data_IF_186375248890
#
_entry.id   IF_186375248890
#
_cell.length_a   1.000
_cell.length_b   1.000
_cell.length_c   1.000
_cell.angle_alpha   90.00
_cell.angle_beta   90.00
_cell.angle_gamma   90.00
#
_symmetry.space_group_name_H-M   'P 1'
#
loop_
_entity.id
_entity.type
_entity.pdbx_description
1 polymer ?
#
# COMPACT_ATOMS: atom_id res chain seq x y z
N UNK A 1 52.74 11.01 7.78
CA UNK A 1 52.96 12.50 7.84
C UNK A 1 53.73 13.12 6.30
N UNK A 2 52.94 13.93 5.87
CA UNK A 2 53.65 15.02 5.50
C UNK A 2 52.52 16.75 5.61
N UNK A 3 52.95 17.12 5.86
CA UNK A 3 52.38 18.95 6.16
C UNK A 3 52.52 19.81 4.76
N UNK A 4 51.47 20.15 4.21
CA UNK A 4 51.35 21.99 4.17
C UNK A 4 50.27 22.70 3.28
N UNK A 5 49.35 23.15 4.06
CA UNK A 5 48.47 24.37 3.83
C UNK A 5 49.11 25.20 2.24
N UNK A 6 47.87 25.78 1.91
CA UNK A 6 47.55 27.07 1.68
C UNK A 6 46.08 26.80 1.62
N UNK A 7 45.59 28.35 2.47
CA UNK A 7 44.62 29.46 2.47
C UNK A 7 44.50 29.89 0.87
N UNK A 8 43.21 30.03 0.56
CA UNK A 8 42.39 31.36 0.26
C UNK A 8 41.19 31.61 -0.38
N UNK A 9 40.64 32.81 0.18
CA UNK A 9 38.97 32.95 0.19
C UNK A 9 38.58 32.93 -0.79
N UNK A 10 37.18 33.27 -1.40
CA UNK A 10 36.47 32.74 -2.31
C UNK A 10 35.49 34.00 -3.41
N UNK A 11 35.18 34.02 -4.20
CA UNK A 11 34.71 34.72 -5.38
C UNK A 11 35.02 34.20 -7.00
N UNK A 12 33.95 33.68 -7.58
CA UNK A 12 33.95 33.78 -9.27
C UNK A 12 33.00 32.77 -9.15
N UNK A 13 31.59 32.39 -9.54
CA UNK A 13 30.81 33.37 -10.84
C UNK A 13 31.28 32.50 -12.04
N UNK A 14 29.80 31.49 -12.16
CA UNK A 14 28.95 31.56 -13.29
C UNK A 14 29.42 30.96 -14.31
N UNK A 15 29.27 29.83 -15.02
CA UNK A 15 28.73 29.10 -16.56
C UNK A 15 30.10 29.27 -17.66
N UNK A 16 30.50 28.72 -17.79
CA UNK A 16 30.56 28.19 -19.22
C UNK A 16 30.28 26.62 -19.58
N UNK A 17 29.23 26.37 -19.98
CA UNK A 17 28.96 25.45 -21.16
C UNK A 17 29.41 24.78 -22.12
N UNK A 18 29.75 23.80 -22.07
CA UNK A 18 29.80 22.96 -23.65
C UNK A 18 30.60 21.88 -23.69
N UNK A 19 30.43 20.83 -23.87
CA UNK A 19 30.58 19.73 -24.63
C UNK A 19 32.04 18.52 -23.84
N UNK A 20 31.20 18.18 -22.64
CA UNK A 20 31.93 16.73 -21.92
C UNK A 20 31.86 15.58 -22.42
N UNK A 21 31.27 15.60 -24.35
CA UNK A 21 30.93 13.81 -24.72
C UNK A 21 32.06 13.79 -25.52
N UNK A 22 33.21 14.37 -25.89
CA UNK A 22 34.10 14.33 -26.89
C UNK A 22 35.46 14.13 -26.15
N UNK A 23 35.77 13.68 -25.39
CA UNK A 23 37.15 13.90 -24.82
C UNK A 23 37.27 12.65 -23.57
N UNK A 24 36.73 11.38 -23.59
CA UNK A 24 36.45 10.09 -22.74
C UNK A 24 37.52 9.18 -23.86
N UNK A 25 37.61 9.39 -25.58
CA UNK A 25 38.12 8.38 -26.16
C UNK A 25 39.78 8.14 -26.23
N UNK A 26 40.02 8.72 -25.91
CA UNK A 26 41.88 8.93 -26.35
C UNK A 26 42.93 8.51 -24.98
N UNK A 27 42.77 8.29 -24.11
CA UNK A 27 43.58 7.85 -22.97
C UNK A 27 43.20 6.58 -22.10
N UNK A 28 42.96 5.36 -22.38
CA UNK A 28 43.02 4.53 -22.38
C UNK A 28 43.51 3.57 -20.53
N UNK A 29 43.31 4.68 -19.85
CA UNK A 29 43.32 4.09 -18.88
C UNK A 29 42.02 3.80 -18.25
N UNK A 30 41.62 2.62 -18.00
CA UNK A 30 40.49 2.01 -16.56
C UNK A 30 41.07 2.35 -15.37
N UNK A 31 39.96 3.41 -15.01
CA UNK A 31 40.02 4.02 -13.18
C UNK A 31 38.62 3.61 -12.83
N UNK A 32 37.97 2.92 -12.36
CA UNK A 32 37.36 2.82 -11.32
C UNK A 32 37.65 3.43 -10.20
N UNK A 33 36.51 4.59 -10.15
CA UNK A 33 37.22 5.34 -8.91
C UNK A 33 36.06 4.64 -7.98
N UNK A 34 36.36 4.02 -7.23
CA UNK A 34 36.09 3.93 -5.37
C UNK A 34 35.97 5.35 -5.27
N UNK A 35 35.01 5.71 -4.24
CA UNK A 35 34.49 6.13 -2.60
C UNK A 35 34.54 7.86 -3.25
N UNK A 36 33.14 8.17 -2.86
CA UNK A 36 33.08 9.29 -1.85
C UNK A 36 31.61 8.65 -0.68
N UNK A 37 32.53 8.10 0.44
CA UNK A 37 31.47 8.21 1.44
C UNK A 37 30.53 9.68 2.16
N UNK A 38 29.29 9.57 2.78
CA UNK A 38 29.49 9.60 4.02
C UNK A 38 27.80 8.68 4.32
N UNK A 39 28.12 7.41 5.04
CA UNK A 39 27.87 7.14 6.62
C UNK A 39 28.24 5.97 7.26
N UNK A 40 28.78 6.24 8.31
CA UNK A 40 29.44 5.43 8.60
C UNK A 40 28.31 3.98 9.27
N UNK A 41 28.30 2.49 8.29
CA UNK A 41 27.45 1.75 8.28
C UNK A 41 29.09 0.85 8.80
N UNK A 42 29.61 0.96 10.36
CA UNK A 42 30.84 0.14 10.58
C UNK A 42 30.12 -1.44 10.38
N UNK A 43 29.60 -2.03 9.55
CA UNK A 43 29.22 -3.70 9.73
C UNK A 43 30.48 -4.22 10.65
N UNK A 44 30.37 -4.51 12.01
CA UNK A 44 31.18 -4.86 12.55
C UNK A 44 30.37 -6.22 12.88
N UNK A 45 30.82 -7.41 12.75
CA UNK A 45 30.49 -8.72 12.73
C UNK A 45 29.63 -9.40 12.83
N UNK A 46 29.47 -10.54 11.91
CA UNK A 46 28.36 -11.82 11.79
C UNK A 46 28.10 -12.29 13.33
N UNK A 47 27.26 -11.87 13.40
CA UNK A 47 26.21 -12.18 15.44
C UNK A 47 24.98 -12.44 14.52
N UNK A 48 24.43 -14.09 14.82
CA UNK A 48 23.00 -14.65 14.83
C UNK A 48 21.98 -13.80 15.10
N UNK A 49 21.91 -12.26 14.99
CA UNK A 49 20.58 -11.53 15.52
C UNK A 49 19.65 -12.22 15.33
N UNK A 50 19.02 -13.12 16.02
CA UNK A 50 17.26 -13.18 15.97
C UNK A 50 16.73 -12.07 15.61
N UNK A 51 15.71 -12.02 14.82
CA UNK A 51 14.94 -10.75 15.00
C UNK A 51 14.69 -9.86 16.26
N UNK A 52 14.32 -9.28 16.63
CA UNK A 52 14.00 -8.20 17.68
C UNK A 52 12.87 -9.29 18.15
N UNK A 53 13.06 -10.12 19.04
CA UNK A 53 11.40 -10.77 19.57
C UNK A 53 10.18 -9.51 20.23
N UNK A 54 9.76 -8.81 19.65
CA UNK A 54 8.68 -7.98 20.47
C UNK A 54 8.09 -9.06 21.13
N UNK A 55 7.83 -8.61 22.28
CA UNK A 55 6.92 -8.95 23.31
C UNK A 55 5.63 -8.29 22.93
N UNK A 56 4.81 -9.41 22.81
CA UNK A 56 3.03 -8.98 22.34
C UNK A 56 2.33 -8.68 23.73
N UNK A 57 2.74 -8.80 24.68
CA UNK A 57 2.44 -8.12 26.21
C UNK A 57 2.80 -6.42 26.49
N UNK A 58 4.18 -6.40 26.12
CA UNK A 58 5.26 -4.97 25.76
C UNK A 58 4.03 -4.29 24.86
N UNK A 59 3.97 -4.85 23.78
CA UNK A 59 3.44 -3.75 22.67
C UNK A 59 1.52 -3.51 22.92
N UNK A 60 0.80 -4.86 23.80
CA UNK A 60 -0.37 -4.28 23.92
C UNK A 60 -0.26 -3.61 25.62
N UNK A 61 0.40 -3.46 26.30
CA UNK A 61 0.82 -2.50 27.16
C UNK A 61 1.01 -0.84 26.65
N UNK A 62 1.50 -0.99 25.96
CA UNK A 62 1.92 0.80 25.39
C UNK A 62 0.81 1.27 24.85
N UNK A 63 0.07 0.15 23.81
CA UNK A 63 -1.10 0.73 23.01
C UNK A 63 -2.03 -0.75 22.51
N UNK A 64 -3.04 -0.72 23.32
CA UNK A 64 -3.96 -1.71 22.85
C UNK A 64 -4.52 -2.15 22.22
N UNK A 65 -4.31 -0.99 20.68
CA UNK A 65 -4.90 -0.65 19.35
C UNK A 65 -4.08 -1.28 18.64
N UNK A 66 -2.86 -1.36 18.87
CA UNK A 66 -1.90 -2.10 18.07
C UNK A 66 -2.20 -3.55 17.56
N UNK A 67 -2.98 -4.15 19.14
CA UNK A 67 -3.54 -5.95 18.58
C UNK A 67 -5.38 -5.71 18.11
N UNK A 68 -5.22 -5.03 18.77
CA UNK A 68 -6.90 -5.25 18.71
C UNK A 68 -7.83 -4.99 17.04
N UNK A 69 -8.15 -5.92 17.05
CA UNK A 69 -8.48 -5.45 15.47
C UNK A 69 -10.44 -4.72 15.61
N UNK A 70 -11.07 -3.66 14.85
CA UNK A 70 -12.42 -3.58 15.02
C UNK A 70 -12.76 -4.16 13.70
N UNK A 71 -14.44 -4.06 13.51
CA UNK A 71 -15.27 -4.49 12.26
C UNK A 71 -14.68 -3.10 11.38
N UNK A 72 -15.80 -4.11 10.27
CA UNK A 72 -15.81 -2.59 8.91
C UNK A 72 -16.22 -1.46 9.68
N UNK A 73 -15.85 -0.27 9.11
CA UNK A 73 -16.20 0.75 9.12
C UNK A 73 -16.08 1.56 10.71
N UNK A 74 -15.07 0.89 11.41
CA UNK A 74 -15.14 1.07 12.80
C UNK A 74 -13.36 1.36 12.46
N UNK A 75 -12.82 2.20 13.83
CA UNK A 75 -11.22 2.13 14.17
C UNK A 75 -11.28 2.21 15.40
N UNK A 76 -10.03 1.66 16.09
CA UNK A 76 -9.66 1.43 17.22
C UNK A 76 -9.31 2.51 17.98
N UNK A 77 -9.66 3.01 19.46
CA UNK A 77 -9.37 4.09 20.37
C UNK A 77 -8.55 3.46 21.43
N UNK A 78 -7.74 3.95 22.07
CA UNK A 78 -7.88 4.12 23.74
C UNK A 78 -8.16 4.62 24.60
N UNK A 79 -9.41 4.04 25.47
CA UNK A 79 -10.12 5.10 26.10
C UNK A 79 -9.69 5.43 27.68
N UNK A 80 -10.04 6.34 28.28
CA UNK A 80 -9.40 6.65 29.95
C UNK A 80 -9.15 5.58 30.78
N UNK A 81 -9.39 4.07 30.41
CA UNK A 81 -9.19 3.25 31.69
C UNK A 81 -8.12 2.64 30.87
N UNK A 82 -7.30 2.97 29.80
CA UNK A 82 -6.20 2.14 28.83
C UNK A 82 -7.02 0.77 28.20
N UNK A 83 -8.12 0.84 27.75
CA UNK A 83 -8.42 -0.22 27.51
C UNK A 83 -8.55 0.22 25.30
N UNK A 84 -8.91 -0.42 24.87
CA UNK A 84 -9.10 -0.77 23.13
C UNK A 84 -10.30 -0.77 23.22
N UNK A 85 -10.60 0.43 22.66
CA UNK A 85 -12.53 0.74 22.25
C UNK A 85 -12.66 0.77 20.75
N UNK A 86 -13.28 0.12 20.54
CA UNK A 86 -13.76 0.34 18.93
C UNK A 86 -15.02 1.30 18.70
N UNK A 87 -14.88 2.11 17.91
CA UNK A 87 -16.04 3.28 17.68
C UNK A 87 -16.11 3.55 16.17
N UNK A 88 -17.37 3.58 15.38
CA UNK A 88 -17.38 4.09 14.31
C UNK A 88 -16.08 4.79 13.64
N UNK A 89 -15.67 5.13 12.52
CA UNK A 89 -14.89 5.57 11.74
C UNK A 89 -15.12 6.84 11.47
N UNK A 90 -14.49 7.82 12.12
CA UNK A 90 -14.60 9.12 12.06
C UNK A 90 -14.55 9.79 10.66
N UNK A 91 -13.87 9.28 9.92
CA UNK A 91 -13.55 10.12 8.36
C UNK A 91 -12.53 9.27 7.41
N UNK A 92 -13.92 8.73 6.47
CA UNK A 92 -13.14 8.28 5.48
C UNK A 92 -12.39 8.95 4.08
N UNK A 93 -11.56 8.55 3.10
CA UNK A 93 -11.08 8.65 2.21
C UNK A 93 -11.60 9.18 1.08
N UNK A 94 -11.44 10.67 0.15
CA UNK A 94 -12.25 11.49 -0.13
C UNK A 94 -12.15 10.34 -1.92
N UNK A 95 -11.73 9.69 -1.53
CA UNK A 95 -11.65 8.70 -3.45
C UNK A 95 -13.37 8.18 -3.51
N UNK A 96 -13.90 8.17 -4.75
CA UNK A 96 -15.48 8.29 -5.21
C UNK A 96 -14.67 7.06 -6.51
N UNK A 97 -15.86 5.47 -5.61
CA UNK A 97 -15.66 4.37 -5.92
C UNK A 97 -17.33 4.28 -5.60
N UNK A 98 -18.18 4.61 -6.13
CA UNK A 98 -19.75 4.73 -6.12
C UNK A 98 -20.43 3.30 -5.86
N UNK A 99 -20.96 2.49 -4.44
CA UNK A 99 -21.59 1.66 -4.01
C UNK A 99 -22.78 1.80 -3.81
N UNK A 100 -23.60 0.64 -3.92
CA UNK A 100 -24.88 0.30 -3.69
C UNK A 100 -24.71 -0.44 -2.54
N UNK A 101 -26.00 0.25 -1.27
CA UNK A 101 -25.75 -0.86 0.05
C UNK A 101 -27.13 -1.07 -0.10
N UNK A 102 -27.49 -2.55 0.64
CA UNK A 102 -28.45 -3.34 1.40
C UNK A 102 -29.30 -2.23 1.37
N UNK A 103 -29.09 -0.99 1.82
CA UNK A 103 -30.43 -0.14 2.46
C UNK A 103 -30.83 0.65 1.50
N UNK A 104 -30.53 0.16 0.15
CA UNK A 104 -30.87 0.81 -1.31
C UNK A 104 -30.31 2.47 -1.58
N UNK A 105 -29.31 2.70 -0.74
CA UNK A 105 -28.67 3.99 -0.28
C UNK A 105 -27.46 3.93 -1.37
N UNK A 106 -27.12 4.86 -1.97
CA UNK A 106 -25.62 5.00 -2.96
C UNK A 106 -24.36 5.45 -1.72
N UNK A 107 -23.40 5.04 -1.59
CA UNK A 107 -22.77 5.72 -1.12
C UNK A 107 -21.38 6.33 -1.65
N UNK A 108 -20.24 7.33 -1.56
CA UNK A 108 -19.76 7.66 -2.34
C UNK A 108 -18.43 6.13 -2.44
N UNK A 109 -18.19 5.48 -1.53
CA UNK A 109 -17.21 4.24 -1.61
C UNK A 109 -17.42 3.55 -0.29
N UNK A 110 -16.85 2.20 -0.50
CA UNK A 110 -17.04 1.23 0.72
C UNK A 110 -16.64 1.77 2.06
N UNK A 111 -15.82 2.83 2.09
CA UNK A 111 -15.39 2.87 3.51
C UNK A 111 -17.16 3.79 4.30
N UNK A 112 -17.35 5.06 3.29
CA UNK A 112 -19.14 5.49 3.78
C UNK A 112 -19.65 4.31 3.71
N UNK A 113 -19.88 3.68 3.39
CA UNK A 113 -21.02 2.28 3.71
C UNK A 113 -20.41 1.86 4.77
N UNK A 114 -19.92 1.26 5.08
CA UNK A 114 -19.80 0.15 6.39
C UNK A 114 -19.69 1.37 7.46
N UNK A 115 -18.91 2.55 7.39
CA UNK A 115 -19.21 3.99 8.27
C UNK A 115 -20.70 3.92 8.83
N UNK A 116 -21.36 4.07 7.71
CA UNK A 116 -22.68 4.27 8.01
C UNK A 116 -23.78 2.99 8.54
N UNK A 117 -23.23 1.88 8.18
CA UNK A 117 -23.60 0.48 8.62
C UNK A 117 -23.02 0.78 10.20
N UNK A 118 -21.66 1.01 10.91
CA UNK A 118 -22.05 1.33 11.91
C UNK A 118 -22.85 2.21 12.76
N UNK A 119 -23.07 3.65 11.97
CA UNK A 119 -23.21 4.76 12.91
C UNK A 119 -24.84 4.47 13.26
N UNK A 120 -25.74 3.68 11.83
CA UNK A 120 -27.03 3.19 12.15
C UNK A 120 -26.96 2.02 12.37
N UNK A 121 -26.24 1.48 13.52
CA UNK A 121 -26.12 0.03 14.53
C UNK A 121 -27.26 -1.18 13.22
N UNK A 122 -26.70 -0.76 12.03
CA UNK A 122 -27.60 -1.65 11.16
C UNK A 122 -26.39 -2.00 10.04
N UNK A 123 -26.09 -3.15 9.86
CA UNK A 123 -25.29 -3.80 8.65
C UNK A 123 -26.04 -3.97 7.43
N UNK A 124 -25.46 -3.21 6.51
CA UNK A 124 -25.36 -3.03 5.15
C UNK A 124 -24.26 -3.49 3.97
N UNK A 125 -25.03 -4.49 3.45
CA UNK A 125 -24.07 -5.35 2.71
C UNK A 125 -23.95 -4.33 1.47
N UNK A 126 -23.00 -4.44 0.43
CA UNK A 126 -22.74 -3.91 -1.05
C UNK A 126 -23.89 -4.85 -1.98
N UNK A 127 -24.68 -4.28 -2.72
CA UNK A 127 -25.61 -4.65 -3.57
C UNK A 127 -25.12 -4.10 -5.36
N UNK A 128 -25.91 -5.11 -5.93
CA UNK A 128 -25.74 -4.71 -7.21
C UNK A 128 -25.73 -3.72 -7.57
N UNK A 129 -25.87 -2.56 -8.63
CA UNK A 129 -25.80 -1.24 -8.72
C UNK A 129 -27.59 -0.72 -9.42
N UNK A 130 -28.15 -1.93 -9.21
CA UNK A 130 -29.48 -1.95 -9.58
C UNK A 130 -30.18 -1.92 -8.37
N UNK A 131 -30.15 -2.29 -7.77
CA UNK A 131 -30.47 -2.19 -6.11
C UNK A 131 -31.13 -1.12 -5.81
N UNK A 132 -30.02 -0.46 -6.35
CA UNK A 132 -30.17 1.19 -5.96
C UNK A 132 -30.51 2.04 -7.19
N UNK A 133 -31.51 1.94 -8.07
CA UNK A 133 -32.09 2.58 -8.98
C UNK A 133 -31.65 4.38 -8.37
N UNK A 134 -31.17 4.96 -9.15
CA UNK A 134 -31.48 6.54 -9.24
C UNK A 134 -32.19 6.74 -10.72
N UNK A 135 -33.24 8.14 -10.23
CA UNK A 135 -34.04 8.45 -11.37
C UNK A 135 -32.95 9.19 -12.47
N UNK A 136 -31.90 8.96 -12.42
CA UNK A 136 -31.11 9.69 -13.49
C UNK A 136 -31.03 8.29 -14.83
N UNK A 137 -32.34 8.83 -15.42
CA UNK A 137 -31.74 8.46 -17.38
C UNK A 137 -30.42 7.82 -17.32
N UNK A 138 -30.15 6.28 -17.51
CA UNK A 138 -29.16 5.15 -18.31
C UNK A 138 -29.88 4.10 -19.26
N UNK A 139 -29.12 4.22 -20.42
CA UNK A 139 -29.67 3.39 -21.29
C UNK A 139 -29.39 1.86 -20.24
N UNK A 140 -30.27 1.19 -20.92
CA UNK A 140 -30.63 -0.51 -20.01
C UNK A 140 -29.65 -1.05 -20.39
N UNK A 141 -28.78 -0.79 -18.66
CA UNK A 141 -27.59 -2.48 -18.87
C UNK A 141 -28.14 -3.62 -19.24
N UNK A 142 -27.52 -3.97 -20.54
CA UNK A 142 -27.56 -5.27 -20.86
C UNK A 142 -27.67 -6.23 -19.57
N UNK A 143 -27.88 -6.66 -18.78
CA UNK A 143 -27.60 -7.53 -17.96
C UNK A 143 -27.03 -9.16 -19.17
N UNK A 144 -26.06 -9.04 -18.05
CA UNK A 144 -25.02 -10.17 -18.28
C UNK A 144 -26.11 -11.61 -18.39
N UNK A 145 -25.85 -12.64 -19.00
CA UNK A 145 -26.25 -13.98 -19.18
C UNK A 145 -25.39 -14.47 -18.09
N UNK A 146 -26.12 -15.77 -17.66
CA UNK A 146 -25.29 -16.79 -16.57
C UNK A 146 -23.89 -17.21 -17.48
N UNK A 147 -24.17 -17.30 -19.05
CA UNK A 147 -23.45 -17.82 -19.39
C UNK A 147 -22.73 -16.96 -20.03
N UNK A 148 -22.22 -15.83 -20.06
CA UNK A 148 -21.27 -15.13 -20.37
C UNK A 148 -20.75 -14.78 -18.99
N UNK A 149 -21.19 -14.97 -18.24
CA UNK A 149 -20.74 -14.67 -16.50
C UNK A 149 -19.70 -15.72 -16.19
N UNK A 150 -20.20 -17.13 -16.50
CA UNK A 150 -19.41 -18.32 -16.34
C UNK A 150 -18.12 -18.66 -17.06
N UNK A 151 -18.01 -17.90 -18.27
CA UNK A 151 -17.01 -17.93 -19.50
C UNK A 151 -16.19 -16.24 -18.43
N UNK A 152 -16.67 -15.62 -18.62
CA UNK A 152 -15.82 -14.61 -17.74
C UNK A 152 -15.34 -15.06 -16.34
N UNK A 153 -15.98 -15.58 -15.87
CA UNK A 153 -15.30 -15.93 -14.61
C UNK A 153 -14.13 -17.08 -14.61
N UNK A 154 -14.02 -17.98 -15.96
CA UNK A 154 -13.30 -19.07 -16.39
C UNK A 154 -12.30 -18.92 -16.85
N UNK A 155 -12.58 -17.39 -17.68
CA UNK A 155 -11.08 -16.55 -18.03
C UNK A 155 -9.92 -15.71 -17.54
N UNK A 156 -11.01 -15.31 -16.25
CA UNK A 156 -10.67 -14.80 -15.13
C UNK A 156 -9.55 -15.41 -14.40
N UNK A 157 -10.17 -16.94 -13.87
CA UNK A 157 -9.58 -17.53 -13.19
C UNK A 157 -8.36 -18.22 -14.03
N UNK A 158 -8.47 -18.35 -15.20
CA UNK A 158 -7.17 -18.46 -16.00
C UNK A 158 -6.23 -17.87 -16.05
N UNK A 159 -6.56 -16.91 -16.43
CA UNK A 159 -5.49 -15.58 -16.33
C UNK A 159 -4.70 -15.47 -14.94
N UNK A 160 -5.40 -15.43 -13.77
CA UNK A 160 -5.31 -15.56 -12.35
C UNK A 160 -4.08 -16.80 -12.46
N UNK A 161 -4.39 -17.92 -12.98
CA UNK A 161 -3.61 -19.10 -12.50
C UNK A 161 -2.50 -18.82 -13.75
N UNK A 162 -2.13 -18.77 -14.51
CA UNK A 162 -1.37 -18.43 -16.10
C UNK A 162 -0.25 -17.47 -15.22
N UNK A 163 -0.66 -15.82 -14.32
CA UNK A 163 0.18 -15.24 -13.97
C UNK A 163 0.92 -15.84 -12.56
N UNK A 164 0.28 -16.42 -11.87
CA UNK A 164 0.75 -17.45 -10.51
C UNK A 164 1.78 -18.86 -11.24
N UNK A 165 1.35 -19.10 -12.06
CA UNK A 165 2.80 -19.97 -12.87
C UNK A 165 3.35 -19.52 -13.86
N UNK A 166 3.81 -18.07 -14.06
CA UNK A 166 4.44 -17.31 -14.63
C UNK A 166 5.37 -16.70 -13.77
N UNK A 167 5.42 -16.65 -12.86
CA UNK A 167 6.05 -16.43 -11.54
C UNK A 167 7.00 -17.47 -10.88
N UNK A 168 7.83 -17.47 -11.34
CA UNK A 168 8.86 -18.57 -10.69
C UNK A 168 9.48 -18.43 -9.22
N UNK A 169 9.44 -16.91 -8.82
CA UNK A 169 9.74 -16.78 -7.81
C UNK A 169 8.56 -16.75 -6.34
N UNK A 170 9.19 -17.40 -5.65
CA UNK A 170 8.22 -18.25 -4.33
C UNK A 170 7.48 -17.16 -3.82
N UNK A 171 8.29 -15.57 -3.56
CA UNK A 171 8.00 -14.39 -2.96
C UNK A 171 6.74 -13.86 -3.93
N UNK A 172 6.75 -14.16 -5.31
CA UNK A 172 5.60 -13.71 -5.96
C UNK A 172 4.01 -14.43 -5.81
N UNK A 173 4.32 -16.19 -5.24
CA UNK A 173 3.32 -16.68 -4.96
C UNK A 173 2.54 -16.48 -4.14
N UNK A 174 3.29 -16.06 -3.11
CA UNK A 174 3.08 -15.38 -1.40
C UNK A 174 2.13 -14.02 -1.74
N UNK A 175 3.01 -13.18 -2.41
CA UNK A 175 2.45 -11.90 -2.43
C UNK A 175 1.08 -11.84 -3.26
N UNK A 176 0.99 -12.75 -4.40
CA UNK A 176 -0.50 -12.95 -4.67
C UNK A 176 -1.59 -13.80 -3.87
N UNK A 177 -1.04 -15.13 -3.16
CA UNK A 177 -1.83 -15.66 -2.34
C UNK A 177 -2.42 -14.61 -1.15
N UNK A 178 -1.54 -13.74 -0.63
CA UNK A 178 -1.51 -12.79 0.30
C UNK A 178 -3.14 -11.61 -0.58
N UNK A 179 -3.16 -10.94 -1.60
CA UNK A 179 -3.51 -10.27 -2.23
C UNK A 179 -4.86 -10.70 -2.63
N UNK A 180 -4.90 -11.81 -3.18
CA UNK A 180 -6.18 -13.11 -2.89
C UNK A 180 -6.94 -12.94 -1.62
N UNK A 181 -6.40 -13.64 -0.87
CA UNK A 181 -6.81 -13.12 0.77
C UNK A 181 -7.40 -11.54 1.55
N UNK A 182 -6.89 -10.67 1.14
CA UNK A 182 -6.66 -9.30 1.61
C UNK A 182 -8.29 -8.99 0.73
N UNK A 183 -8.69 -9.83 0.18
CA UNK A 183 -9.96 -9.33 -0.46
C UNK A 183 -11.33 -10.49 0.47
N UNK A 184 -10.92 -11.30 0.75
CA UNK A 184 -11.92 -12.21 1.08
C UNK A 184 -11.90 -11.55 2.64
N UNK A 185 -10.93 -10.70 3.59
CA UNK A 185 -11.42 -10.35 4.50
C UNK A 185 -11.89 -9.01 4.45
N UNK A 186 -11.97 -8.69 3.51
CA UNK A 186 -13.02 -7.33 3.17
C UNK A 186 -14.30 -7.21 2.96
#
# INVERSE_FOLDING_TARGET
MCYSTHRTSPTALVRYLHNFVVLSVLFGVTRCFDGISPHHLEDTEASGRRPPTYDVNQLIATNPCLVHYCGRGQECMVDASQMAKCVCQRSCPRRQKIVCGSDGEMYRNHCEMHRMSCLKERKITLQHPDYCSQETTREPATACTPQEYEIMKDNLLLYSHARLISSDNNHSRDFLVSIMFSHYDQ
#
